data_IF_363345680498
#
_entry.id   IF_363345680498
#
_cell.length_a   1.000
_cell.length_b   1.000
_cell.length_c   1.000
_cell.angle_alpha   90.00
_cell.angle_beta   90.00
_cell.angle_gamma   90.00
#
_symmetry.space_group_name_H-M   'P 1'
#
loop_
_entity.id
_entity.type
_entity.pdbx_description
1 polymer ?
#
# COMPACT_ATOMS: atom_id res chain seq x y z
N UNK A 1 -23.93 1.04 3.46
CA UNK A 1 -23.00 0.82 4.32
C UNK A 1 -21.19 1.06 3.43
N UNK A 2 -20.80 2.16 3.42
CA UNK A 2 -19.62 2.18 2.50
C UNK A 2 -18.66 2.08 3.64
N UNK A 3 -17.86 0.84 4.19
CA UNK A 3 -17.19 0.87 5.13
C UNK A 3 -15.97 1.43 4.84
N UNK A 4 -16.09 2.60 6.52
CA UNK A 4 -14.96 3.04 6.79
C UNK A 4 -13.85 2.71 7.25
N UNK A 5 -13.06 1.96 5.89
CA UNK A 5 -11.61 1.25 6.60
C UNK A 5 -10.86 2.78 7.07
N UNK A 6 -10.69 2.56 8.24
CA UNK A 6 -9.24 3.79 9.02
C UNK A 6 -8.33 3.58 8.60
N UNK A 7 -7.70 4.10 7.42
CA UNK A 7 -6.26 4.43 7.35
C UNK A 7 -5.61 4.68 8.59
N UNK A 8 -4.27 4.12 8.98
CA UNK A 8 -3.72 4.58 10.23
C UNK A 8 -2.66 4.84 9.97
N UNK A 9 -1.75 4.74 8.89
CA UNK A 9 -1.05 5.40 7.72
C UNK A 9 -0.83 5.81 6.44
N UNK A 10 -0.58 6.81 6.04
CA UNK A 10 -0.20 7.27 4.27
C UNK A 10 0.92 7.01 4.16
N UNK A 11 1.30 6.53 3.06
CA UNK A 11 2.33 6.73 2.45
C UNK A 11 2.49 7.89 0.84
N UNK A 12 2.89 8.78 0.77
CA UNK A 12 2.97 9.37 -0.69
C UNK A 12 4.37 8.94 -1.51
N UNK A 13 3.98 7.90 -2.60
CA UNK A 13 5.52 7.35 -3.25
C UNK A 13 4.90 8.10 -4.88
N UNK A 14 3.44 9.09 -4.91
CA UNK A 14 4.12 9.59 -6.12
C UNK A 14 5.36 10.50 -6.43
N UNK A 15 6.16 9.93 -7.91
CA UNK A 15 7.13 10.97 -8.60
C UNK A 15 8.68 9.46 -7.83
N UNK A 16 8.04 8.73 -7.21
CA UNK A 16 9.09 7.70 -6.56
C UNK A 16 9.36 6.85 -7.73
N UNK A 17 10.27 6.60 -8.61
CA UNK A 17 10.30 5.38 -9.74
C UNK A 17 10.95 4.28 -8.71
N UNK A 18 10.73 2.88 -9.33
CA UNK A 18 10.68 1.47 -9.01
C UNK A 18 12.12 1.49 -9.06
N UNK A 19 12.41 1.07 -7.46
CA UNK A 19 11.97 0.33 -6.43
C UNK A 19 11.47 1.03 -5.52
N UNK A 20 11.62 2.27 -5.28
CA UNK A 20 11.31 3.02 -3.61
C UNK A 20 10.22 2.64 -3.56
N UNK A 21 8.77 2.76 -4.25
CA UNK A 21 7.51 2.31 -3.30
C UNK A 21 7.41 1.25 -2.39
N UNK A 22 7.82 0.39 -3.01
CA UNK A 22 8.07 -0.99 -2.40
C UNK A 22 8.80 -0.83 -0.98
N UNK A 23 9.89 -0.79 -1.10
CA UNK A 23 10.83 -0.29 0.33
C UNK A 23 10.55 0.46 0.82
N UNK A 24 9.76 1.64 0.82
CA UNK A 24 9.27 2.59 1.52
C UNK A 24 7.61 1.81 2.70
N UNK A 25 6.78 0.95 1.36
CA UNK A 25 5.79 0.68 1.85
C UNK A 25 6.13 -0.26 3.06
N UNK A 26 7.33 -1.28 2.55
CA UNK A 26 7.69 -2.32 3.48
C UNK A 26 8.46 -1.67 4.65
N UNK A 27 9.24 -0.32 5.26
CA UNK A 27 9.67 0.18 6.07
C UNK A 27 8.26 0.97 7.10
N UNK A 28 7.11 1.21 6.40
CA UNK A 28 6.27 1.66 7.13
C UNK A 28 5.47 0.31 7.52
N UNK A 29 5.28 -0.67 6.95
CA UNK A 29 4.65 -1.90 7.26
C UNK A 29 5.53 -2.53 8.25
N UNK A 30 7.12 -2.45 8.70
CA UNK A 30 7.89 -2.86 9.48
C UNK A 30 7.80 -2.55 11.04
N UNK A 31 6.97 -0.61 10.67
CA UNK A 31 6.95 -0.48 11.72
C UNK A 31 5.41 -0.54 12.15
N UNK A 32 4.41 -0.76 11.49
CA UNK A 32 2.85 -0.91 12.21
C UNK A 32 2.70 -2.38 12.87
N UNK A 33 1.84 -2.17 13.38
CA UNK A 33 1.04 -3.20 13.88
C UNK A 33 -0.14 -4.20 13.20
N UNK A 34 -0.17 -5.74 13.47
CA UNK A 34 -1.04 -6.14 12.66
C UNK A 34 -2.61 -5.75 12.50
N UNK A 35 -2.76 -6.26 11.81
CA UNK A 35 -4.64 -5.33 11.70
C UNK A 35 -4.50 -3.55 11.27
N UNK A 36 -2.76 -3.35 11.13
CA UNK A 36 -3.58 -1.55 10.71
C UNK A 36 -3.06 -1.80 9.43
N UNK A 37 -3.66 -0.59 8.99
CA UNK A 37 -4.20 0.26 7.32
C UNK A 37 -3.48 0.90 6.95
N UNK A 38 -2.17 0.63 5.75
CA UNK A 38 -1.10 1.65 5.15
C UNK A 38 -2.11 2.43 3.91
N UNK A 39 -2.54 3.33 3.56
CA UNK A 39 -2.63 4.01 2.14
C UNK A 39 -1.65 4.08 1.33
N UNK A 40 -1.28 3.96 0.19
CA UNK A 40 -0.06 4.05 -0.55
C UNK A 40 -0.51 5.05 -1.74
N UNK A 41 -0.13 6.28 -1.89
CA UNK A 41 -0.34 6.44 -3.02
C UNK A 41 1.29 6.77 -4.49
N UNK A 42 0.49 6.38 -5.38
CA UNK A 42 1.60 6.25 -6.97
C UNK A 42 0.86 6.56 -7.94
N UNK A 43 1.50 7.71 -8.69
CA UNK A 43 1.84 7.55 -10.08
C UNK A 43 2.24 6.53 -11.44
N UNK A 44 3.21 5.70 -10.94
CA UNK A 44 3.67 4.42 -11.67
C UNK A 44 2.40 3.47 -11.73
N UNK A 45 2.12 2.90 -13.35
CA UNK A 45 1.32 1.90 -13.71
C UNK A 45 2.13 0.73 -12.88
N UNK A 46 3.48 0.33 -12.80
CA UNK A 46 4.27 -0.70 -12.10
C UNK A 46 3.83 -0.99 -10.58
N UNK A 47 3.99 0.41 -10.16
CA UNK A 47 3.47 -0.04 -8.47
C UNK A 47 2.56 -0.97 -7.94
N UNK A 48 1.31 -0.97 -9.16
CA UNK A 48 0.14 -1.85 -8.81
C UNK A 48 0.32 -3.48 -8.63
N UNK A 49 1.48 -3.77 -9.85
CA UNK A 49 1.98 -4.83 -9.54
C UNK A 49 3.10 -5.33 -8.59
N UNK A 50 3.83 -4.04 -8.24
CA UNK A 50 4.73 -4.03 -7.73
C UNK A 50 4.34 -4.49 -5.82
N UNK A 51 3.63 -3.72 -5.34
CA UNK A 51 2.47 -3.73 -4.20
C UNK A 51 1.92 -5.11 -4.27
N UNK A 52 1.52 -5.76 -5.43
CA UNK A 52 0.89 -6.71 -5.09
C UNK A 52 1.51 -7.65 -4.92
N UNK A 53 2.25 -8.32 -5.74
CA UNK A 53 3.14 -8.98 -5.50
C UNK A 53 4.31 -8.99 -4.11
N UNK A 54 4.19 -7.67 -3.74
CA UNK A 54 4.74 -7.21 -2.27
C UNK A 54 4.08 -8.29 -1.21
N UNK A 55 2.36 -7.82 -1.08
CA UNK A 55 1.82 -8.22 -0.82
C UNK A 55 1.85 -9.73 -0.34
N UNK A 56 1.76 -10.74 -1.47
CA UNK A 56 1.18 -12.09 -1.73
C UNK A 56 2.59 -12.51 -1.57
N UNK A 57 3.72 -11.95 -1.42
CA UNK A 57 5.17 -12.67 -0.70
C UNK A 57 5.70 -12.35 0.61
N UNK A 58 4.75 -11.35 1.39
CA UNK A 58 5.46 -10.93 2.35
C UNK A 58 3.78 -11.12 3.75
N UNK A 59 3.17 -12.01 3.00
CA UNK A 59 1.75 -12.52 3.40
C UNK A 59 0.67 -11.37 4.25
N UNK A 60 0.76 -9.82 3.70
CA UNK A 60 0.46 -8.80 4.09
C UNK A 60 -1.15 -9.16 3.04
N UNK A 61 -2.33 -8.39 3.62
CA UNK A 61 -3.51 -8.56 3.11
C UNK A 61 -4.04 -6.97 2.01
N UNK A 62 -3.89 -7.07 0.31
CA UNK A 62 -4.65 -5.86 0.36
C UNK A 62 -5.94 -5.46 0.07
N UNK A 63 -6.45 -4.78 0.58
CA UNK A 63 -7.85 -4.72 0.89
C UNK A 63 -8.25 -3.87 -0.20
N UNK A 64 -7.60 -3.26 -0.63
CA UNK A 64 -8.87 -1.99 -2.06
C UNK A 64 -7.22 -1.34 -3.05
N UNK A 65 -7.73 -0.97 -4.06
CA UNK A 65 -7.31 -0.69 -4.94
C UNK A 65 -7.83 0.59 -5.80
N UNK A 66 -7.69 1.64 -5.67
CA UNK A 66 -8.47 2.60 -6.91
C UNK A 66 -7.05 3.57 -7.14
N UNK A 67 -8.01 3.91 -8.30
CA UNK A 67 -6.77 4.82 -9.69
C UNK A 67 -8.04 6.03 -9.92
N UNK A 68 -7.38 7.43 -9.45
CA UNK A 68 -8.56 8.43 -9.46
C UNK A 68 -6.97 8.95 -9.72
N UNK A 69 -7.72 10.24 -10.93
CA UNK A 69 -7.40 11.54 -11.74
C UNK A 69 -5.46 10.84 -12.14
N UNK A 70 -5.26 9.96 -12.12
CA UNK A 70 -3.42 9.68 -13.00
C UNK A 70 -3.03 8.99 -11.56
N UNK A 71 -3.94 9.12 -10.47
CA UNK A 71 -2.78 8.53 -9.55
C UNK A 71 -3.65 7.12 -9.29
N UNK A 72 -2.79 6.37 -8.23
CA UNK A 72 -2.83 5.00 -7.60
C UNK A 72 -2.88 5.05 -6.68
N UNK A 73 -4.27 4.80 -5.61
CA UNK A 73 -4.28 4.22 -4.27
C UNK A 73 -4.46 2.98 -4.12
N UNK A 74 -3.16 2.96 -3.40
CA UNK A 74 -3.25 1.26 -2.26
C UNK A 74 -3.82 0.91 -1.07
N UNK A 75 -4.82 0.32 -0.67
CA UNK A 75 -5.01 -0.17 0.90
C UNK A 75 -4.75 -1.38 1.24
N UNK A 76 -3.47 -0.93 1.89
CA UNK A 76 -2.81 -2.66 2.28
C UNK A 76 -2.95 -2.57 4.24
N UNK A 77 -3.47 -4.20 4.22
CA UNK A 77 -3.46 -4.75 5.81
C UNK A 77 -2.20 -4.87 6.33
N UNK A 78 -1.85 -4.52 7.42
CA UNK A 78 -0.59 -5.53 8.10
C UNK A 78 -1.27 -7.01 8.46
N UNK A 79 -0.86 -7.95 7.84
CA UNK A 79 -1.30 -8.91 8.19
C UNK A 79 -0.20 -9.57 9.55
N UNK A 80 -1.02 -10.00 10.98
CA UNK A 80 0.19 -10.43 11.27
C UNK A 80 0.49 -11.53 11.20
N UNK A 81 1.92 -11.83 10.96
CA UNK A 81 2.78 -13.42 11.25
C UNK A 81 3.46 -12.50 12.50
#
# INVERSE_FOLDING_TARGET
MKSEQRVDKTLDATGLLCPEPVFRARRCLADMEAGQILEIRADDPLAEIDLAVFCERTGHAMLARDHADGCWTFLLCKAGV
#
